data_IF_758663041365
#
_entry.id   IF_758663041365
#
_cell.length_a   1.000
_cell.length_b   1.000
_cell.length_c   1.000
_cell.angle_alpha   90.00
_cell.angle_beta   90.00
_cell.angle_gamma   90.00
#
_symmetry.space_group_name_H-M   'P 1'
#
loop_
_entity.id
_entity.type
_entity.pdbx_description
1 polymer ?
#
# COMPACT_ATOMS: atom_id res chain seq x y z
N UNK A 1 37.62 19.98 17.27
CA UNK A 1 35.98 19.39 16.10
C UNK A 1 36.04 18.65 15.23
N UNK A 2 37.12 17.28 14.73
CA UNK A 2 36.54 16.12 13.88
C UNK A 2 36.13 14.94 14.99
N UNK A 3 35.72 15.07 16.47
CA UNK A 3 34.18 14.00 16.79
C UNK A 3 33.28 14.98 16.87
N UNK A 4 32.88 16.06 16.29
CA UNK A 4 31.38 16.61 16.29
C UNK A 4 30.53 16.17 14.56
N UNK A 5 32.20 16.58 13.88
CA UNK A 5 31.67 15.46 12.33
C UNK A 5 31.23 14.09 12.36
N UNK A 6 32.21 13.14 13.77
CA UNK A 6 31.68 12.05 13.36
C UNK A 6 30.84 11.91 14.21
N UNK A 7 29.90 12.24 15.09
CA UNK A 7 28.94 12.12 15.47
C UNK A 7 27.66 12.28 15.22
N UNK A 8 27.90 13.56 14.00
CA UNK A 8 26.79 14.27 13.09
C UNK A 8 26.47 13.22 11.95
N UNK A 9 27.70 12.72 11.77
CA UNK A 9 27.58 11.34 10.14
C UNK A 9 26.75 10.27 10.88
N UNK A 10 27.37 9.83 12.35
CA UNK A 10 26.55 8.87 12.66
C UNK A 10 25.32 9.26 12.81
N UNK A 11 24.59 10.37 13.76
CA UNK A 11 23.08 10.49 13.22
C UNK A 11 22.71 10.67 12.40
N UNK A 12 23.12 11.18 10.58
CA UNK A 12 22.58 10.66 9.86
C UNK A 12 22.50 9.07 9.17
N UNK A 13 23.85 8.59 9.74
CA UNK A 13 23.19 7.18 9.20
C UNK A 13 22.42 6.49 9.74
N UNK A 14 22.38 6.83 10.74
CA UNK A 14 21.11 5.86 11.75
C UNK A 14 19.61 6.28 11.75
N UNK A 15 19.49 7.38 11.33
CA UNK A 15 18.10 8.02 11.23
C UNK A 15 17.41 7.96 9.64
N UNK A 16 18.36 8.25 8.75
CA UNK A 16 18.17 7.75 7.35
C UNK A 16 17.35 6.05 7.03
N UNK A 17 18.10 5.09 7.76
CA UNK A 17 17.25 3.40 7.09
C UNK A 17 15.55 3.71 7.97
N UNK A 18 15.28 4.48 8.44
CA UNK A 18 13.88 4.65 9.34
C UNK A 18 12.93 5.00 8.27
N UNK A 19 13.22 5.55 7.15
CA UNK A 19 12.10 6.21 6.34
C UNK A 19 12.11 5.42 5.06
N UNK A 20 12.56 4.44 4.70
CA UNK A 20 12.83 3.62 3.76
C UNK A 20 11.98 2.65 3.45
N UNK A 21 10.85 1.78 4.00
CA UNK A 21 9.81 0.95 3.69
C UNK A 21 9.06 1.75 2.24
N UNK A 22 9.75 1.56 0.98
CA UNK A 22 8.45 1.44 -0.25
C UNK A 22 7.04 0.88 -0.05
N UNK A 23 6.49 1.37 -0.24
CA UNK A 23 5.02 1.33 -0.20
C UNK A 23 4.94 0.14 -1.38
N UNK A 24 4.27 -0.69 -1.45
CA UNK A 24 3.88 -1.25 -2.61
C UNK A 24 2.68 -1.20 -2.95
N UNK A 25 2.27 -0.75 -4.27
CA UNK A 25 0.80 -0.41 -5.08
C UNK A 25 0.79 -1.53 -5.80
N UNK A 26 -0.54 -2.30 -5.70
CA UNK A 26 -1.35 -2.68 -7.04
C UNK A 26 -2.73 -2.49 -7.94
N UNK A 27 -3.45 -1.70 -8.88
CA UNK A 27 -4.18 -1.89 -10.22
C UNK A 27 -5.29 -2.80 -9.28
N UNK A 28 -6.51 -2.18 -8.68
CA UNK A 28 -7.44 -3.20 -8.60
C UNK A 28 -8.29 -3.00 -10.02
N UNK A 29 -8.36 -4.41 -10.65
CA UNK A 29 -8.93 -4.40 -11.97
C UNK A 29 -10.93 -4.38 -11.57
N UNK A 30 -10.96 -3.84 -12.77
CA UNK A 30 -12.61 -2.90 -12.86
C UNK A 30 -13.48 -3.88 -14.12
N UNK A 31 -14.08 -4.92 -13.84
CA UNK A 31 -14.89 -5.72 -14.91
C UNK A 31 -16.33 -5.27 -15.08
N UNK A 32 -16.71 -4.10 -14.24
CA UNK A 32 -18.07 -3.62 -13.65
C UNK A 32 -19.07 -4.61 -12.62
N UNK A 33 -18.29 -5.86 -12.42
CA UNK A 33 -19.04 -6.74 -11.67
C UNK A 33 -18.86 -6.78 -10.09
N UNK A 34 -20.03 -6.44 -9.26
CA UNK A 34 -20.16 -5.97 -8.12
C UNK A 34 -19.67 -7.49 -7.19
N UNK A 35 -18.64 -6.86 -6.80
CA UNK A 35 -17.93 -8.31 -5.23
C UNK A 35 -16.80 -8.49 -5.81
N UNK A 36 -16.15 -7.96 -7.40
CA UNK A 36 -14.63 -8.33 -7.72
C UNK A 36 -13.52 -7.52 -6.92
N UNK A 37 -13.70 -6.35 -6.39
CA UNK A 37 -12.98 -5.50 -5.64
C UNK A 37 -12.74 -5.95 -4.51
N UNK A 38 -13.20 -6.59 -3.65
CA UNK A 38 -13.22 -6.88 -2.41
C UNK A 38 -12.36 -8.76 -2.45
N UNK A 39 -13.32 -9.29 -3.93
CA UNK A 39 -12.89 -10.76 -3.58
C UNK A 39 -11.35 -10.40 -4.21
N UNK A 40 -10.88 -9.46 -4.55
CA UNK A 40 -9.76 -9.02 -5.67
C UNK A 40 -8.37 -9.04 -4.29
N UNK A 41 -9.29 -7.92 -3.28
CA UNK A 41 -8.07 -7.78 -2.20
C UNK A 41 -7.98 -8.98 -1.05
N UNK A 42 -9.04 -9.80 -0.69
CA UNK A 42 -9.06 -10.89 -0.17
C UNK A 42 -8.14 -11.65 -0.69
N UNK A 43 -8.12 -12.34 -2.34
CA UNK A 43 -7.32 -13.19 -2.77
C UNK A 43 -5.76 -12.63 -2.75
N UNK A 44 -5.90 -11.19 -2.62
CA UNK A 44 -4.05 -10.77 -2.68
C UNK A 44 -3.75 -10.55 -1.46
N UNK A 45 -3.42 -12.23 -0.71
CA UNK A 45 -2.60 -12.04 0.45
C UNK A 45 -1.25 -12.90 0.45
N UNK A 46 -0.37 -12.71 1.54
CA UNK A 46 0.77 -13.35 1.68
C UNK A 46 0.09 -14.60 2.37
N UNK A 47 1.40 -15.99 2.45
CA UNK A 47 1.11 -16.56 2.80
C UNK A 47 0.38 -16.85 4.07
N UNK A 48 0.94 -15.80 5.00
CA UNK A 48 0.58 -15.84 6.55
C UNK A 48 -1.14 -14.70 6.32
N UNK A 49 -1.54 -14.53 5.19
CA UNK A 49 -2.89 -14.05 5.06
C UNK A 49 -3.01 -12.56 5.39
N UNK A 50 -1.65 -12.00 5.21
CA UNK A 50 -1.74 -10.19 5.59
C UNK A 50 -2.17 -9.91 3.83
N UNK A 51 -2.58 -8.61 3.42
CA UNK A 51 -2.65 -8.27 2.54
C UNK A 51 -1.05 -7.87 1.78
N UNK A 52 -0.94 -8.21 0.21
CA UNK A 52 0.67 -8.54 -0.27
C UNK A 52 1.41 -7.00 -0.87
N UNK A 53 0.10 -5.95 -0.60
CA UNK A 53 0.04 -4.55 -1.16
C UNK A 53 0.01 -3.71 -0.13
N UNK A 54 0.63 -2.54 0.01
CA UNK A 54 -0.14 -1.47 0.94
C UNK A 54 -1.06 -0.66 0.11
N UNK A 55 -1.22 -0.32 -0.88
CA UNK A 55 -1.66 0.43 -2.03
C UNK A 55 -2.56 -0.11 -3.14
N UNK A 56 -4.15 -0.36 -2.67
CA UNK A 56 -4.91 -0.64 -3.93
C UNK A 56 -5.65 0.50 -4.66
N UNK A 57 -4.91 0.59 -6.03
CA UNK A 57 -5.41 1.81 -6.71
C UNK A 57 -6.64 1.53 -7.59
N UNK A 58 -7.51 2.22 -7.67
CA UNK A 58 -8.60 2.22 -8.27
C UNK A 58 -8.92 3.08 -9.72
N UNK A 59 -9.15 2.61 -10.82
CA UNK A 59 -9.08 3.36 -11.70
C UNK A 59 -10.05 4.43 -11.91
N UNK A 60 -9.59 5.65 -12.41
CA UNK A 60 -10.45 6.85 -12.90
C UNK A 60 -11.27 6.48 -13.60
N UNK A 61 -12.77 7.25 -12.77
CA UNK A 61 -13.92 7.22 -13.63
C UNK A 61 -14.88 5.69 -13.63
N UNK A 62 -14.32 5.14 -12.71
CA UNK A 62 -14.85 3.69 -12.54
C UNK A 62 -16.14 4.01 -10.87
N UNK A 63 -17.07 2.81 -11.23
CA UNK A 63 -17.62 2.71 -9.91
C UNK A 63 -17.23 0.76 -9.60
N UNK A 64 -16.36 1.19 -8.61
CA UNK A 64 -16.52 -0.19 -7.46
C UNK A 64 -18.22 -0.07 -6.68
N UNK A 65 -18.65 -1.57 -6.89
CA UNK A 65 -19.63 -2.37 -6.22
C UNK A 65 -19.19 -3.39 -5.25
N UNK A 66 -19.52 -3.47 -3.62
CA UNK A 66 -19.01 -4.39 -2.88
C UNK A 66 -20.42 -5.16 -2.47
N UNK A 67 -20.55 -6.34 -2.48
CA UNK A 67 -21.58 -7.06 -1.86
C UNK A 67 -21.52 -6.90 -0.49
N UNK A 68 -19.76 -7.40 -0.08
CA UNK A 68 -19.80 -7.37 1.10
C UNK A 68 -18.54 -6.89 2.02
N UNK A 69 -17.70 -7.13 3.47
CA UNK A 69 -17.22 -6.11 4.12
C UNK A 69 -15.77 -6.31 3.57
N UNK A 70 -15.09 -5.61 3.68
CA UNK A 70 -13.38 -5.59 3.19
C UNK A 70 -12.95 -6.35 4.45
N UNK A 71 -12.40 -7.27 4.51
CA UNK A 71 -11.98 -7.43 6.19
C UNK A 71 -10.38 -7.70 6.01
N UNK A 72 -9.72 -7.27 6.87
CA UNK A 72 -7.86 -6.75 6.32
C UNK A 72 -7.10 -7.35 7.49
N UNK A 73 -6.07 -8.00 7.26
CA UNK A 73 -5.01 -8.41 8.29
C UNK A 73 -4.44 -7.57 8.34
N UNK A 74 -3.79 -6.87 7.23
CA UNK A 74 -2.42 -5.63 7.79
C UNK A 74 -3.65 -4.35 7.54
N UNK A 75 -2.36 -3.22 7.18
CA UNK A 75 -2.71 -1.84 7.12
C UNK A 75 -2.72 -1.47 5.50
N UNK A 76 -3.40 -1.38 4.76
CA UNK A 76 -3.60 -0.75 3.83
C UNK A 76 -4.48 0.41 3.14
N UNK A 77 -4.19 1.00 2.07
CA UNK A 77 -4.67 2.13 1.61
C UNK A 77 -5.58 1.64 -0.18
N UNK A 78 -6.59 1.98 -0.48
CA UNK A 78 -7.94 2.07 -1.23
C UNK A 78 -7.47 3.93 -1.75
N UNK A 79 -6.91 3.74 -3.11
CA UNK A 79 -6.35 4.54 -3.69
C UNK A 79 -7.13 5.22 -5.18
N UNK A 80 -8.05 6.35 -5.11
CA UNK A 80 -8.40 6.56 -6.22
C UNK A 80 -7.50 7.38 -7.31
N UNK A 81 -7.29 7.00 -8.51
CA UNK A 81 -6.34 7.55 -9.33
C UNK A 81 -7.24 8.64 -9.87
N UNK A 82 -6.41 9.70 -10.42
CA UNK A 82 -6.66 10.69 -10.95
C UNK A 82 -6.39 10.70 -12.44
N UNK A 83 -6.69 11.13 -13.81
CA UNK A 83 -6.62 11.35 -15.26
C UNK A 83 -5.89 12.54 -15.33
N UNK A 84 -4.63 12.23 -15.92
CA UNK A 84 -3.42 13.42 -16.24
C UNK A 84 -3.97 14.10 -17.18
#
# INVERSE_FOLDING_TARGET
MQKSILNRFLVVCAVIPMFLIAQTSVDVPWTGTPGEMESFIHGDTTSTGEQAHDIYVLAANKVYLQLSEVNMNSSMELFGTRLW
#
